data_IF_187585357721
#
_entry.id   IF_187585357721
#
_cell.length_a   1.000
_cell.length_b   1.000
_cell.length_c   1.000
_cell.angle_alpha   90.00
_cell.angle_beta   90.00
_cell.angle_gamma   90.00
#
_symmetry.space_group_name_H-M   'P 1'
#
loop_
_entity.id
_entity.type
_entity.pdbx_description
1 polymer ?
#
# COMPACT_ATOMS: atom_id res chain seq x y z
N UNK A 1 -4.77 -11.40 -13.90
CA UNK A 1 -5.57 -11.28 -13.73
C UNK A 1 -6.15 -10.35 -14.75
N UNK A 2 -7.56 -9.85 -14.96
CA UNK A 2 -7.92 -8.72 -16.52
C UNK A 2 -7.96 -7.82 -16.17
N UNK A 3 -7.13 -7.29 -15.58
CA UNK A 3 -6.85 -5.83 -15.74
C UNK A 3 -7.40 -5.16 -14.33
N UNK A 4 -7.54 -6.20 -13.25
CA UNK A 4 -7.92 -5.69 -12.00
C UNK A 4 -6.92 -6.52 -11.19
N UNK A 5 -6.73 -5.57 -9.54
CA UNK A 5 -5.99 -5.85 -8.64
C UNK A 5 -6.96 -6.12 -7.53
N UNK A 6 -6.67 -6.99 -6.26
CA UNK A 6 -6.70 -6.88 -5.24
C UNK A 6 -5.98 -5.80 -4.72
N UNK A 7 -6.01 -5.26 -3.32
CA UNK A 7 -5.40 -4.18 -3.06
C UNK A 7 -4.01 -4.53 -2.52
N UNK A 8 -4.27 -6.08 -2.02
CA UNK A 8 -2.62 -6.74 -1.49
C UNK A 8 -1.80 -6.94 -2.89
N UNK A 9 -2.66 -7.80 -3.99
CA UNK A 9 -1.93 -8.18 -5.27
C UNK A 9 -1.37 -6.64 -6.35
N UNK A 10 -1.92 -5.03 -5.81
CA UNK A 10 -1.35 -4.17 -6.54
C UNK A 10 -0.30 -3.88 -6.25
N UNK A 11 -0.38 -3.96 -4.75
CA UNK A 11 1.34 -3.72 -3.95
C UNK A 11 1.86 -4.79 -4.69
N UNK A 12 1.61 -5.70 -4.42
CA UNK A 12 2.61 -7.36 -4.52
C UNK A 12 2.90 -6.61 -5.92
N UNK A 13 2.52 -6.99 -7.32
CA UNK A 13 2.57 -6.19 -8.44
C UNK A 13 3.60 -4.89 -8.61
N UNK A 14 3.62 -4.19 -8.11
CA UNK A 14 4.16 -3.18 -8.21
C UNK A 14 5.80 -2.88 -7.66
N UNK A 15 5.37 -3.55 -6.51
CA UNK A 15 7.13 -3.78 -5.90
C UNK A 15 8.11 -4.92 -6.66
N UNK A 16 7.17 -5.75 -7.15
CA UNK A 16 7.65 -6.65 -7.75
C UNK A 16 8.68 -6.14 -9.10
N UNK A 17 7.64 -5.09 -9.70
CA UNK A 17 8.35 -4.47 -10.67
C UNK A 17 9.99 -3.85 -10.26
N UNK A 18 10.11 -3.96 -9.02
CA UNK A 18 11.21 -2.93 -8.30
C UNK A 18 12.79 -4.30 -7.92
N UNK A 19 12.03 -5.63 -8.17
CA UNK A 19 12.71 -6.59 -7.71
C UNK A 19 12.16 -7.36 -6.36
N UNK A 20 11.11 -6.48 -5.48
CA UNK A 20 11.13 -6.67 -4.30
C UNK A 20 9.93 -7.57 -4.01
N UNK A 21 9.95 -8.87 -3.78
CA UNK A 21 8.82 -9.50 -3.11
C UNK A 21 7.83 -9.75 -1.95
N UNK A 22 6.68 -8.78 -1.76
CA UNK A 22 5.82 -8.89 -1.25
C UNK A 22 5.03 -9.73 -0.78
N UNK A 23 4.55 -10.36 0.55
CA UNK A 23 3.75 -11.16 1.00
C UNK A 23 2.25 -11.18 0.35
N UNK A 24 1.70 -11.86 0.18
CA UNK A 24 0.52 -11.37 -0.53
C UNK A 24 -0.61 -10.91 0.02
N UNK A 25 -1.34 -10.95 1.20
CA UNK A 25 -2.33 -10.32 1.80
C UNK A 25 -1.53 -9.15 2.60
N UNK A 26 -2.56 -8.39 2.85
CA UNK A 26 -2.78 -7.12 3.26
C UNK A 26 -1.95 -6.62 4.60
N UNK A 27 -2.61 -7.51 5.73
CA UNK A 27 -1.99 -8.01 7.09
C UNK A 27 -0.39 -7.64 6.98
N UNK A 28 -0.27 -8.79 6.22
CA UNK A 28 0.98 -9.62 6.37
C UNK A 28 2.08 -8.73 5.30
N UNK A 29 1.86 -7.27 4.77
CA UNK A 29 2.61 -6.43 4.23
C UNK A 29 2.77 -5.09 4.95
N UNK A 30 2.55 -5.59 6.66
CA UNK A 30 3.66 -4.60 6.96
C UNK A 30 5.24 -4.87 7.49
N UNK A 31 5.88 -5.25 6.82
CA UNK A 31 7.49 -5.47 6.22
C UNK A 31 8.55 -4.14 5.75
N UNK A 32 9.60 -4.86 6.42
CA UNK A 32 10.88 -3.57 5.93
C UNK A 32 10.26 -2.85 7.39
N UNK A 33 10.75 -1.61 6.77
CA UNK A 33 10.99 -0.07 7.93
C UNK A 33 9.50 0.79 8.47
N UNK A 34 8.95 0.47 9.70
CA UNK A 34 8.07 1.38 9.56
C UNK A 34 8.23 2.93 9.12
N UNK A 35 7.53 3.69 8.89
CA UNK A 35 7.94 5.18 8.86
C UNK A 35 6.67 5.91 9.23
N UNK A 36 6.89 7.57 9.41
CA UNK A 36 6.36 8.26 9.55
C UNK A 36 5.55 9.22 8.62
N UNK A 37 4.37 9.70 9.02
CA UNK A 37 3.68 10.29 7.96
C UNK A 37 4.59 11.35 7.50
N UNK A 38 5.81 12.32 7.72
CA UNK A 38 6.57 13.36 7.59
C UNK A 38 7.82 12.16 6.26
N UNK A 39 8.18 11.53 6.89
CA UNK A 39 9.14 10.48 5.96
C UNK A 39 8.35 10.10 4.44
N UNK A 40 6.75 9.81 4.28
CA UNK A 40 6.51 9.46 3.24
C UNK A 40 7.03 9.85 1.86
N UNK A 41 7.59 8.35 1.20
CA UNK A 41 7.76 7.95 0.15
C UNK A 41 7.30 8.01 -1.08
N UNK A 42 7.29 8.05 -2.17
CA UNK A 42 6.31 7.13 -3.22
C UNK A 42 6.81 5.85 -3.25
N UNK A 43 5.83 4.95 -3.54
CA UNK A 43 6.04 3.37 -2.84
C UNK A 43 6.00 2.67 -1.89
N UNK A 44 5.78 3.63 -0.54
CA UNK A 44 5.70 3.46 0.63
C UNK A 44 4.25 2.93 0.95
N UNK A 45 3.73 1.80 1.51
CA UNK A 45 2.67 1.17 1.78
C UNK A 45 1.79 1.49 2.89
N UNK A 46 0.47 2.08 3.04
CA UNK A 46 -0.53 2.20 3.80
C UNK A 46 -0.83 0.94 4.32
N UNK A 47 -0.67 0.72 5.09
CA UNK A 47 -1.90 -0.64 5.75
C UNK A 47 -2.54 -0.66 6.61
N UNK A 48 -3.68 -1.53 6.91
CA UNK A 48 -4.75 -1.52 7.38
C UNK A 48 -4.77 -2.79 7.67
N UNK A 49 -5.91 -3.34 8.83
CA UNK A 49 -6.35 -4.59 8.84
C UNK A 49 -7.21 -5.09 7.86
N UNK A 50 -6.85 -5.58 6.75
CA UNK A 50 -7.99 -6.00 5.61
C UNK A 50 -7.64 -5.15 4.69
N UNK A 51 -6.59 -4.30 4.48
CA UNK A 51 -6.28 -3.58 3.30
C UNK A 51 -5.17 -2.72 3.29
N UNK A 52 -4.67 -2.57 2.01
CA UNK A 52 -3.57 -1.69 1.42
C UNK A 52 -3.39 -0.73 0.66
N UNK A 53 -2.32 -0.03 0.67
CA UNK A 53 -2.55 0.92 -0.71
C UNK A 53 -1.05 1.49 -0.61
N UNK A 54 -0.78 2.08 -1.88
CA UNK A 54 0.54 2.48 -2.01
C UNK A 54 0.74 4.36 -1.98
N UNK A 55 1.97 4.69 -1.90
CA UNK A 55 1.90 6.16 -1.52
C UNK A 55 2.24 6.31 -3.14
N UNK A 56 1.32 7.63 -3.49
CA UNK A 56 2.33 7.90 -4.79
C UNK A 56 2.78 9.29 -5.11
N UNK A 57 2.84 9.80 -3.74
CA UNK A 57 3.79 11.34 -3.73
C UNK A 57 2.28 12.68 -3.70
N UNK A 58 2.82 13.20 -3.26
CA UNK A 58 1.90 14.55 -3.10
C UNK A 58 0.61 14.76 -2.34
N UNK A 59 0.95 13.74 -1.45
CA UNK A 59 -0.59 13.47 -0.67
C UNK A 59 -1.44 12.78 -1.03
N UNK A 60 -1.09 11.97 -1.62
CA UNK A 60 -1.47 11.07 -2.82
C UNK A 60 -1.39 9.75 -2.28
N UNK A 61 -2.49 8.58 -2.23
CA UNK A 61 -2.07 7.33 -2.48
C UNK A 61 -2.53 6.55 -3.76
N UNK A 62 -2.77 5.24 -4.33
CA UNK A 62 -2.79 4.27 -5.51
C UNK A 62 -3.62 3.07 -4.40
N UNK A 63 -5.04 2.75 -4.96
CA UNK A 63 -5.72 1.83 -4.18
C UNK A 63 -6.24 0.91 -5.63
N UNK A 64 -6.20 -0.48 -5.08
CA UNK A 64 -6.77 -1.33 -6.16
C UNK A 64 -8.01 -1.01 -5.83
N UNK A 65 -8.74 -1.28 -7.37
CA UNK A 65 -10.55 -1.01 -7.83
C UNK A 65 -10.63 -1.51 -9.18
N UNK A 66 -11.50 -1.52 -9.78
CA UNK A 66 -12.31 -1.60 -11.12
C UNK A 66 -12.59 -0.49 -11.77
N UNK A 67 -11.94 0.60 -12.43
CA UNK A 67 -10.02 0.32 -12.08
C UNK A 67 -9.51 1.25 -11.15
N UNK A 68 -7.64 0.25 -10.78
CA UNK A 68 -7.05 1.24 -9.77
C UNK A 68 -7.67 2.45 -9.90
N UNK A 69 -7.45 3.50 -8.68
CA UNK A 69 -7.51 4.88 -8.60
C UNK A 69 -6.60 5.21 -7.45
N UNK A 70 -6.85 5.87 -7.58
CA UNK A 70 -5.52 7.60 -6.75
C UNK A 70 -6.26 8.57 -6.22
N UNK A 71 -6.18 8.17 -4.80
CA UNK A 71 -7.31 9.00 -3.85
C UNK A 71 -6.18 9.70 -2.74
N UNK A 72 -6.73 10.86 -2.00
CA UNK A 72 -5.92 11.46 -1.07
C UNK A 72 -5.25 10.51 0.10
N UNK A 73 -4.37 10.89 0.38
CA UNK A 73 -4.00 10.12 1.94
C UNK A 73 -4.47 10.10 2.64
N UNK A 74 -5.12 8.68 3.83
CA UNK A 74 -5.70 9.12 4.30
C UNK A 74 -5.31 7.44 5.22
N UNK A 75 -5.63 8.03 7.03
CA UNK A 75 -5.47 6.62 7.92
C UNK A 75 -6.27 5.93 8.26
N UNK A 76 -7.80 6.61 8.11
CA UNK A 76 -9.18 5.85 8.54
C UNK A 76 -9.77 5.28 7.11
N UNK A 77 -10.16 3.88 6.94
CA UNK A 77 -10.93 2.87 6.14
C UNK A 77 -12.29 2.77 6.64
N UNK A 78 -12.98 3.04 6.23
CA UNK A 78 -14.08 2.10 7.22
C UNK A 78 -14.51 0.97 8.38
N UNK A 79 -13.48 2.17 9.45
CA UNK A 79 -13.66 1.28 10.55
C UNK A 79 -12.04 0.00 10.75
N UNK A 80 -11.78 0.33 9.86
CA UNK A 80 -10.29 -0.93 9.65
C UNK A 80 -9.13 -0.36 10.34
N UNK A 81 -8.81 -1.19 10.98
CA UNK A 81 -7.16 -1.02 12.36
C UNK A 81 -6.41 -0.56 11.26
N UNK A 82 -5.56 0.58 11.76
CA UNK A 82 -4.72 1.17 11.15
C UNK A 82 -3.75 0.36 10.86
N UNK A 83 -2.56 -0.11 10.46
CA UNK A 83 -1.42 -0.65 11.10
C UNK A 83 0.07 -0.15 10.52
N UNK A 84 -0.17 1.25 9.52
CA UNK A 84 1.01 2.19 9.90
C UNK A 84 1.69 2.24 8.16
N UNK A 85 2.79 2.92 8.43
CA UNK A 85 3.02 3.29 7.20
C UNK A 85 4.40 2.55 6.77
N UNK A 86 4.55 2.09 5.90
CA UNK A 86 6.06 0.51 5.63
C UNK A 86 6.45 0.87 4.70
N UNK A 87 7.66 0.87 4.52
CA UNK A 87 8.66 1.01 3.62
C UNK A 87 9.60 -0.34 3.46
N UNK A 88 9.15 -1.35 2.09
CA UNK A 88 9.76 -2.61 2.53
C UNK A 88 11.13 -2.72 2.30
N UNK A 89 11.69 -2.01 1.45
CA UNK A 89 13.53 -1.75 1.18
C UNK A 89 14.06 -1.17 2.77
N UNK A 90 13.05 -0.39 3.34
CA UNK A 90 14.00 0.47 4.97
C UNK A 90 14.31 -0.93 5.89
#
# INVERSE_FOLDING_TARGET
GNGSFDCSGLTQWAWRQAGVELPRTAESQTVGRQVSAEELQPGDLIVWDGHVAMYSGDGQMVEAGSPVQTNPLRTNNMGMAFKGFWRPTG
#
